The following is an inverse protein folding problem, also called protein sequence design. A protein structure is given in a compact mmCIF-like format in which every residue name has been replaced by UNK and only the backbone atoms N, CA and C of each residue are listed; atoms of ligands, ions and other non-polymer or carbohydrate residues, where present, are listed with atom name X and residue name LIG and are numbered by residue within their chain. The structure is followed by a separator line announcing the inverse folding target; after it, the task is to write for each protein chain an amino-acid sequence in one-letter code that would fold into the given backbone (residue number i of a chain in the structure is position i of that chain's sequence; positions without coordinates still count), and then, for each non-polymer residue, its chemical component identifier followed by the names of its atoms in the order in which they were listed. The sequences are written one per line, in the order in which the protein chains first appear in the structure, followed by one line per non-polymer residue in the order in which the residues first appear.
data_IF_729216332473
#
_entry.id   IF_729216332473
#
_cell.length_a   1.000
_cell.length_b   1.000
_cell.length_c   1.000
_cell.angle_alpha   90.00
_cell.angle_beta   90.00
_cell.angle_gamma   90.00
#
_symmetry.space_group_name_H-M   'P 1'
#
loop_
_entity.id
_entity.type
_entity.pdbx_description
1 polymer ?
#
# COMPACT_ATOMS: atom_id res chain seq x y z
N UNK A 1 4.67 44.87 9.01
CA UNK A 1 4.05 44.22 10.31
C UNK A 1 3.26 43.08 9.46
N UNK A 2 3.67 42.32 9.66
CA UNK A 2 2.89 41.12 8.86
C UNK A 2 2.36 40.21 9.96
N UNK A 3 1.59 39.96 9.57
CA UNK A 3 0.22 38.55 10.26
C UNK A 3 1.10 37.48 10.42
N UNK A 4 1.51 36.81 11.40
CA UNK A 4 2.06 35.67 11.35
C UNK A 4 0.81 34.81 11.52
N UNK A 5 -0.29 33.92 10.62
CA UNK A 5 -0.58 33.28 11.61
C UNK A 5 -0.33 31.63 11.24
N UNK A 6 0.03 32.06 13.47
CA UNK A 6 0.05 30.88 14.37
C UNK A 6 -1.13 29.74 13.98
N UNK A 7 -0.27 29.09 12.94
CA UNK A 7 -1.89 27.74 13.15
C UNK A 7 -1.52 27.12 14.23
N UNK A 8 -2.86 27.09 15.59
CA UNK A 8 -2.76 25.96 16.89
C UNK A 8 -2.61 24.82 16.27
N UNK A 9 -1.66 23.95 16.35
CA UNK A 9 -1.96 22.48 15.94
C UNK A 9 -2.62 21.47 17.05
N UNK A 10 -3.53 22.22 17.85
CA UNK A 10 -3.97 21.65 18.75
C UNK A 10 -5.79 21.59 18.66
N UNK A 11 -6.38 20.02 18.51
CA UNK A 11 -7.66 19.76 18.15
C UNK A 11 -8.10 19.76 16.49
N UNK A 12 -7.15 19.13 16.13
CA UNK A 12 -8.24 18.00 15.10
C UNK A 12 -7.74 16.59 15.26
N UNK A 13 -7.74 16.06 16.27
CA UNK A 13 -8.39 14.76 16.44
C UNK A 13 -9.48 14.45 16.02
N UNK A 14 -9.65 14.64 15.08
CA UNK A 14 -10.73 14.52 13.87
C UNK A 14 -10.70 12.62 14.28
N UNK A 15 -11.89 11.73 15.11
CA UNK A 15 -11.87 10.29 15.61
C UNK A 15 -13.00 9.79 13.82
N UNK A 16 -13.14 10.92 12.90
CA UNK A 16 -14.14 10.42 12.06
C UNK A 16 -13.05 9.92 10.74
N UNK A 17 -11.78 10.11 10.98
CA UNK A 17 -11.05 9.41 9.92
C UNK A 17 -10.14 8.08 10.42
N UNK A 18 -10.62 7.16 10.91
CA UNK A 18 -10.65 6.01 11.41
C UNK A 18 -11.07 4.91 10.41
N UNK A 19 -11.98 5.31 9.51
CA UNK A 19 -13.16 4.66 8.90
C UNK A 19 -12.16 3.95 7.57
N UNK A 20 -11.75 2.74 7.72
CA UNK A 20 -10.60 2.15 6.55
C UNK A 20 -11.62 2.08 5.19
N UNK A 21 -11.13 2.32 3.76
CA UNK A 21 -11.69 2.42 2.79
C UNK A 21 -11.63 1.49 1.88
N UNK A 22 -12.66 0.87 1.71
CA UNK A 22 -13.00 -0.49 1.08
C UNK A 22 -13.25 -0.33 -0.25
N UNK A 23 -12.22 -0.72 -0.96
CA UNK A 23 -12.61 -0.78 -2.49
C UNK A 23 -12.84 -2.30 -3.34
N UNK A 24 -14.23 -2.40 -2.40
CA UNK A 24 -14.99 -4.47 -2.79
C UNK A 24 -14.72 -4.41 -4.08
N UNK A 25 -14.39 -4.01 -5.07
CA UNK A 25 -14.65 -4.40 -7.10
C UNK A 25 -13.38 -3.74 -7.53
N UNK A 26 -12.13 -3.53 -6.40
CA UNK A 26 -10.86 -3.36 -7.10
C UNK A 26 -9.89 -4.55 -7.40
N UNK A 27 -9.55 -4.78 -9.36
CA UNK A 27 -9.39 -6.02 -8.98
C UNK A 27 -7.99 -5.35 -9.73
N UNK A 28 -7.92 -4.39 -10.21
CA UNK A 28 -6.43 -4.22 -10.25
C UNK A 28 -5.67 -2.63 -10.34
N UNK A 29 -4.95 -2.39 -9.91
CA UNK A 29 -4.32 -2.02 -9.57
C UNK A 29 -2.76 -1.41 -9.96
N UNK A 30 -2.47 0.08 -10.61
CA UNK A 30 -1.25 0.61 -11.31
C UNK A 30 -0.81 1.39 -10.28
N UNK A 31 0.26 1.21 -9.79
CA UNK A 31 1.18 2.47 -8.55
C UNK A 31 2.34 2.48 -9.15
N UNK A 32 2.82 2.43 -10.45
CA UNK A 32 4.20 2.14 -11.06
C UNK A 32 4.59 3.54 -10.72
N UNK A 33 4.23 4.72 -10.60
CA UNK A 33 4.76 6.26 -10.57
C UNK A 33 3.94 6.87 -9.87
N UNK A 34 3.38 5.98 -8.53
CA UNK A 34 2.67 6.94 -7.65
C UNK A 34 3.46 7.31 -6.92
N UNK A 35 3.74 8.36 -5.74
CA UNK A 35 4.19 9.13 -4.30
C UNK A 35 4.35 7.82 -3.62
N UNK A 36 5.19 6.94 -2.88
CA UNK A 36 5.25 6.42 -1.84
C UNK A 36 4.30 6.20 -0.68
N UNK A 37 3.85 7.95 -0.16
CA UNK A 37 2.49 8.02 0.54
C UNK A 37 1.40 7.37 0.39
N UNK A 38 0.78 7.65 -0.65
CA UNK A 38 -0.42 7.24 -1.72
C UNK A 38 0.05 5.35 -1.49
N UNK A 39 1.01 4.67 -2.49
CA UNK A 39 1.63 3.45 -2.18
C UNK A 39 0.90 2.32 -0.78
N UNK A 40 1.56 3.38 0.41
CA UNK A 40 1.55 2.92 2.07
C UNK A 40 -0.12 2.73 1.92
N UNK A 41 -0.86 4.12 1.71
CA UNK A 41 -2.52 4.09 1.96
C UNK A 41 -3.29 3.19 1.15
N UNK A 42 -3.17 2.98 -0.04
CA UNK A 42 -3.69 1.84 -0.66
C UNK A 42 -3.25 -0.24 -0.20
N UNK A 43 -1.51 -0.10 -0.07
CA UNK A 43 -1.51 -1.20 0.28
C UNK A 43 -1.59 -1.85 1.82
N UNK A 44 -1.92 -0.91 2.96
CA UNK A 44 -2.07 -0.88 4.13
C UNK A 44 -3.53 -1.39 4.71
N UNK A 45 -3.47 -2.54 4.74
CA UNK A 45 -4.60 -2.88 5.40
C UNK A 45 -5.58 -1.69 6.66
N UNK A 46 -4.86 -1.33 7.57
CA UNK A 46 -5.54 -0.34 8.58
C UNK A 46 -5.60 1.14 8.40
N UNK A 47 -5.87 1.07 6.29
CA UNK A 47 -6.48 2.36 6.07
C UNK A 47 -7.19 1.58 4.74
N UNK A 48 -7.11 0.90 3.92
CA UNK A 48 -7.78 0.47 3.02
C UNK A 48 -7.84 -0.26 2.83
N UNK A 49 -8.99 -1.21 2.71
CA UNK A 49 -9.74 -3.10 1.90
C UNK A 49 -9.38 -2.82 0.84
N UNK A 50 -8.83 -4.27 0.09
CA UNK A 50 -8.77 -4.31 -1.05
C UNK A 50 -8.92 -5.77 -1.39
N UNK A 51 -10.04 -6.58 -1.32
CA UNK A 51 -10.49 -8.27 -1.25
C UNK A 51 -10.51 -8.49 -1.88
N UNK A 52 -10.39 -7.70 -3.66
CA UNK A 52 -10.55 -8.33 -4.74
C UNK A 52 -9.15 -8.20 -5.43
N UNK A 53 -8.52 -7.95 -4.96
CA UNK A 53 -7.58 -7.73 -5.95
C UNK A 53 -6.46 -8.52 -6.25
N UNK A 54 -6.60 -9.17 -7.17
CA UNK A 54 -6.33 -9.90 -8.43
C UNK A 54 -4.43 -9.52 -9.03
N UNK A 55 -4.17 -7.95 -9.84
CA UNK A 55 -3.23 -7.47 -10.01
C UNK A 55 -2.89 -6.43 -9.59
N UNK A 56 -1.44 -6.57 -9.01
CA UNK A 56 -0.61 -5.14 -8.60
C UNK A 56 0.60 -4.92 -9.66
N UNK A 57 0.24 -4.02 -9.75
CA UNK A 57 1.87 -3.26 -10.99
C UNK A 57 2.33 -2.22 -9.90
N UNK A 58 3.77 -2.19 -9.80
CA UNK A 58 4.38 -1.78 -8.39
C UNK A 58 5.64 -1.86 -8.80
N UNK A 59 6.90 -0.21 -8.78
CA UNK A 59 8.24 -1.10 -8.77
C UNK A 59 8.59 -1.33 -7.34
N UNK A 60 10.11 -2.20 -7.76
CA UNK A 60 10.52 -3.38 -6.88
C UNK A 60 11.03 -2.76 -5.84
N UNK A 61 11.29 -1.43 -5.80
CA UNK A 61 11.76 -0.44 -4.63
C UNK A 61 10.68 0.08 -3.69
N UNK A 62 9.86 0.84 -4.47
CA UNK A 62 8.99 0.95 -3.52
C UNK A 62 7.80 0.19 -2.92
N UNK A 63 7.38 -1.59 -3.30
CA UNK A 63 7.70 -2.61 -2.96
C UNK A 63 7.83 -2.68 -1.90
N UNK A 64 9.32 -2.75 -1.62
CA UNK A 64 10.28 -3.08 -0.38
C UNK A 64 10.22 -1.69 0.40
N UNK A 65 10.29 -0.65 0.02
CA UNK A 65 9.86 0.49 1.13
C UNK A 65 8.14 0.50 2.00
N UNK A 66 6.92 -0.01 1.09
CA UNK A 66 5.78 -0.08 1.83
C UNK A 66 5.64 -1.57 2.15
N UNK A 67 6.42 -2.02 2.45
CA UNK A 67 6.55 -3.19 2.95
C UNK A 67 7.77 -3.23 4.43
N UNK A 68 8.76 -2.38 4.50
CA UNK A 68 9.46 -2.48 5.00
C UNK A 68 10.56 -3.57 5.14
N UNK A 69 10.95 -3.80 3.71
CA UNK A 69 11.26 -4.81 3.72
C UNK A 69 10.61 -6.05 4.09
N UNK A 70 9.55 -6.52 3.96
CA UNK A 70 8.92 -7.42 3.85
C UNK A 70 8.86 -7.65 5.39
N UNK A 71 8.56 -7.14 6.01
CA UNK A 71 8.43 -6.94 7.40
C UNK A 71 7.21 -6.46 8.07
N UNK A 72 6.72 -5.95 7.37
CA UNK A 72 5.27 -5.17 7.65
C UNK A 72 4.04 -6.20 7.57
N UNK A 73 3.40 -6.58 8.34
CA UNK A 73 2.51 -8.10 8.42
C UNK A 73 0.90 -6.97 7.68
N UNK A 74 0.65 -5.89 8.01
CA UNK A 74 -0.57 -4.82 7.78
C UNK A 74 -0.31 -4.66 6.15
N UNK A 75 0.66 -5.22 5.58
CA UNK A 75 0.94 -5.01 4.12
C UNK A 75 0.47 -5.88 3.71
N UNK A 76 0.50 -6.99 4.07
CA UNK A 76 0.28 -8.62 3.53
C UNK A 76 -1.06 -9.02 3.25
N UNK A 77 -2.11 -8.46 4.18
CA UNK A 77 -3.40 -8.77 4.00
C UNK A 77 -3.96 -8.35 2.91
N UNK A 78 -4.04 -7.03 1.92
CA UNK A 78 -4.33 -6.52 1.09
C UNK A 78 -3.17 -7.28 -0.39
N UNK A 79 -2.47 -7.67 -0.14
CA UNK A 79 -1.43 -8.41 -0.76
C UNK A 79 -1.36 -9.87 -1.37
N UNK A 80 -2.57 -10.39 -0.12
CA UNK A 80 -2.16 -12.45 -0.44
C UNK A 80 -3.27 -12.56 -1.45
N UNK A 81 -4.35 -11.53 -1.62
CA UNK A 81 -4.93 -12.28 -3.27
C UNK A 81 -4.24 -12.16 -4.62
N UNK A 82 -3.06 -11.20 -4.50
CA UNK A 82 -3.08 -10.59 -6.08
C UNK A 82 -2.11 -12.89 -6.34
N UNK A 83 -2.96 -12.67 -7.82
CA UNK A 83 -2.48 -13.47 -8.53
C UNK A 83 -1.30 -13.37 -9.53
N UNK A 84 -1.19 -11.75 -9.76
CA UNK A 84 -0.27 -11.25 -10.84
C UNK A 84 -0.07 -9.83 -10.13
N UNK A 85 1.60 -10.52 -10.12
CA UNK A 85 2.30 -9.03 -9.62
C UNK A 85 3.23 -8.64 -11.06
N UNK A 86 2.92 -7.01 -11.30
CA UNK A 86 4.11 -6.62 -11.96
C UNK A 86 5.00 -5.79 -11.53
N UNK A 87 5.84 -6.31 -11.18
CA UNK A 87 7.12 -5.87 -10.66
C UNK A 87 8.19 -5.08 -11.72
N UNK A 88 8.29 -3.56 -11.81
CA UNK A 88 8.97 -3.40 -12.76
C UNK A 88 11.14 -3.36 -11.64
N UNK A 89 11.78 -3.18 -12.71
CA UNK A 89 13.45 -3.12 -11.89
C UNK A 89 13.47 -3.77 -11.03
N UNK A 90 13.28 -4.88 -11.61
CA UNK A 90 14.03 -6.19 -10.88
C UNK A 90 13.83 -7.55 -11.53
N UNK A 91 14.61 -8.41 -11.75
CA UNK A 91 14.83 -9.48 -12.63
C UNK A 91 14.41 -11.06 -11.57
N UNK A 92 14.93 -10.91 -9.87
CA UNK A 92 15.07 -11.88 -9.33
C UNK A 92 13.95 -11.10 -7.74
N UNK A 93 13.14 -11.62 -7.21
CA UNK A 93 12.63 -11.75 -6.12
C UNK A 93 13.57 -12.26 -5.18
N UNK A 94 12.99 -11.66 -3.69
CA UNK A 94 13.48 -12.05 -2.41
C UNK A 94 12.67 -13.32 -1.83
N UNK A 95 13.17 -14.26 -1.40
CA UNK A 95 12.15 -15.53 -1.19
C UNK A 95 10.87 -14.60 -0.36
N UNK A 96 10.94 -13.84 0.55
CA UNK A 96 10.18 -12.96 1.45
C UNK A 96 8.79 -12.32 0.61
N UNK A 97 8.58 -11.91 -0.70
CA UNK A 97 8.36 -11.54 -1.79
C UNK A 97 6.84 -12.60 -1.59
N UNK A 98 6.98 -13.65 -1.62
CA UNK A 98 5.88 -14.84 -1.41
C UNK A 98 5.72 -15.15 -0.64
N UNK A 99 6.17 -14.60 0.57
CA UNK A 99 5.17 -14.30 2.03
C UNK A 99 4.29 -13.24 2.03
N UNK A 100 4.40 -12.28 0.91
CA UNK A 100 3.27 -11.36 0.95
C UNK A 100 2.25 -11.67 -0.01
N UNK A 101 2.66 -12.64 -1.29
CA UNK A 101 2.02 -12.95 -2.59
C UNK A 101 1.72 -14.46 -2.54
N UNK A 102 0.98 -14.69 -2.01
CA UNK A 102 1.12 -16.44 -1.68
C UNK A 102 -0.13 -16.93 -2.68
N UNK A 103 -0.38 -16.32 -3.18
CA UNK A 103 -1.43 -16.39 -4.89
C UNK A 103 -0.67 -16.24 -6.18
N UNK A 104 0.58 -16.18 -6.04
CA UNK A 104 0.89 -15.79 -7.56
C UNK A 104 1.39 -17.09 -7.99
N UNK A 105 0.36 -17.44 -9.39
CA UNK A 105 0.98 -18.49 -9.99
C UNK A 105 2.24 -18.22 -10.57
N UNK A 106 3.41 -19.11 -9.87
CA UNK A 106 4.49 -19.31 -10.77
C UNK A 106 4.91 -20.51 -11.81
#
# INVERSE_FOLDING_TARGET
RSPFLKFDERHLINDDWSSIVKYAHLISLDIENVNSHYIEHFLNETKTHLPCLIQLKIRYNLLEIVTQNFTRDATRCNCAKVKRLIVKDSIVYSKDVYRYFPSLSI
#
